data_IF_908092999574
#
_entry.id   IF_908092999574
#
_cell.length_a   1.000
_cell.length_b   1.000
_cell.length_c   1.000
_cell.angle_alpha   90.00
_cell.angle_beta   90.00
_cell.angle_gamma   90.00
#
_symmetry.space_group_name_H-M   'P 1'
#
loop_
_entity.id
_entity.type
_entity.pdbx_description
1 polymer ?
#
# COMPACT_ATOMS: atom_id res chain seq x y z
N UNK A 1 -70.72 -18.08 44.44
CA UNK A 1 -70.68 -18.74 42.89
C UNK A 1 -68.90 -19.25 42.75
N UNK A 2 -68.60 -20.00 43.04
CA UNK A 2 -67.20 -21.36 42.42
C UNK A 2 -66.60 -20.30 41.40
N UNK A 3 -65.13 -20.60 41.17
CA UNK A 3 -63.93 -21.41 42.09
C UNK A 3 -62.74 -21.33 42.08
N UNK A 4 -62.07 -21.86 43.37
CA UNK A 4 -60.47 -22.13 43.37
C UNK A 4 -59.39 -22.36 42.37
N UNK A 5 -58.20 -22.32 43.23
CA UNK A 5 -57.23 -22.84 42.83
C UNK A 5 -56.31 -21.52 42.18
N UNK A 6 -55.28 -21.20 42.65
CA UNK A 6 -53.74 -21.53 43.72
C UNK A 6 -52.64 -22.61 42.33
N UNK A 7 -51.82 -22.15 42.95
CA UNK A 7 -50.34 -22.64 42.99
C UNK A 7 -49.02 -21.55 42.98
N UNK A 8 -48.58 -22.67 44.06
CA UNK A 8 -47.17 -21.93 44.50
C UNK A 8 -45.42 -21.70 44.45
N UNK A 9 -44.80 -21.16 44.62
CA UNK A 9 -43.56 -21.22 44.39
C UNK A 9 -42.52 -22.68 45.01
N UNK A 10 -41.55 -22.92 44.31
CA UNK A 10 -40.98 -23.76 45.23
C UNK A 10 -39.68 -24.09 44.22
N UNK A 11 -38.25 -23.03 44.63
CA UNK A 11 -37.12 -23.82 44.85
C UNK A 11 -36.45 -25.22 44.35
N UNK A 12 -36.01 -25.53 43.30
CA UNK A 12 -35.00 -26.68 43.36
C UNK A 12 -33.89 -26.13 42.40
N UNK A 13 -32.70 -26.73 42.74
CA UNK A 13 -31.47 -27.03 41.52
C UNK A 13 -31.31 -28.19 41.57
N UNK A 14 -30.92 -28.55 40.38
CA UNK A 14 -29.70 -29.81 40.57
C UNK A 14 -28.45 -29.63 39.38
N UNK A 15 -27.38 -29.89 39.31
CA UNK A 15 -25.87 -29.84 38.68
C UNK A 15 -26.03 -30.73 37.27
N UNK A 16 -25.73 -30.45 35.87
CA UNK A 16 -24.43 -30.86 35.33
C UNK A 16 -24.57 -32.24 35.14
N UNK A 17 -24.98 -32.76 33.70
CA UNK A 17 -24.40 -33.29 32.85
C UNK A 17 -24.31 -33.02 31.41
N UNK A 18 -23.14 -32.99 30.92
CA UNK A 18 -23.29 -32.67 28.91
C UNK A 18 -23.59 -33.28 28.12
N UNK A 19 -23.99 -32.11 27.23
CA UNK A 19 -23.91 -32.52 25.83
C UNK A 19 -24.70 -32.05 24.76
N UNK A 20 -23.58 -31.39 23.80
CA UNK A 20 -24.21 -31.16 22.32
C UNK A 20 -24.49 -29.20 22.42
N UNK A 21 -24.03 -28.61 21.68
CA UNK A 21 -23.01 -28.81 20.77
C UNK A 21 -22.74 -27.23 20.62
N UNK A 22 -20.84 -26.94 20.11
CA UNK A 22 -20.17 -25.95 19.79
C UNK A 22 -20.45 -25.29 18.23
N UNK A 23 -20.91 -24.41 17.87
CA UNK A 23 -20.95 -23.83 16.60
C UNK A 23 -21.12 -22.11 16.33
N UNK A 24 -20.37 -21.50 16.25
CA UNK A 24 -18.93 -21.47 15.23
C UNK A 24 -17.53 -20.26 15.68
N UNK A 25 -16.79 -21.06 16.20
CA UNK A 25 -15.37 -19.88 16.44
C UNK A 25 -14.23 -20.24 15.79
N UNK A 26 -14.13 -20.45 14.35
CA UNK A 26 -12.74 -20.39 13.81
C UNK A 26 -12.68 -20.55 12.04
N UNK A 27 -11.88 -19.44 12.21
CA UNK A 27 -11.36 -19.16 10.74
C UNK A 27 -10.49 -17.78 10.73
N UNK A 28 -9.70 -17.83 11.67
CA UNK A 28 -8.43 -17.01 11.47
C UNK A 28 -7.47 -17.85 10.55
N UNK A 29 -7.36 -17.31 9.48
CA UNK A 29 -6.74 -18.38 8.48
C UNK A 29 -4.85 -17.83 8.84
N UNK A 30 -4.51 -19.26 9.39
CA UNK A 30 -2.79 -18.74 10.03
C UNK A 30 -2.58 -19.41 9.00
N UNK A 31 -0.80 -18.54 8.65
CA UNK A 31 -0.18 -18.78 7.25
C UNK A 31 0.19 -20.46 7.37
N UNK A 32 0.98 -20.61 8.44
CA UNK A 32 1.27 -22.25 8.76
C UNK A 32 0.02 -23.20 8.29
N UNK A 33 -0.98 -22.75 8.41
CA UNK A 33 -1.78 -23.56 7.93
C UNK A 33 -2.07 -23.65 5.74
N UNK A 34 -1.82 -22.79 5.57
CA UNK A 34 -2.09 -22.28 4.05
C UNK A 34 -0.42 -22.87 3.67
N UNK A 35 0.63 -22.68 3.96
CA UNK A 35 2.12 -24.13 3.99
C UNK A 35 1.93 -25.64 4.22
N UNK A 36 1.16 -26.16 5.51
CA UNK A 36 1.27 -27.48 5.47
C UNK A 36 0.04 -27.92 4.06
N UNK A 37 -0.89 -26.98 3.97
CA UNK A 37 -2.06 -27.75 2.80
C UNK A 37 -1.18 -28.20 1.29
N UNK A 38 -0.23 -26.31 1.55
CA UNK A 38 0.85 -26.70 0.03
C UNK A 38 1.62 -27.95 0.36
N UNK A 39 2.42 -28.36 1.32
CA UNK A 39 3.06 -29.26 1.62
C UNK A 39 2.14 -30.96 1.00
N UNK A 40 0.77 -30.86 1.68
CA UNK A 40 -0.03 -32.16 1.64
C UNK A 40 -0.37 -32.17 0.01
N UNK A 41 -0.32 -30.72 -0.69
CA UNK A 41 -0.90 -30.95 -2.13
C UNK A 41 0.22 -31.72 -3.21
N UNK A 42 1.65 -31.18 -2.56
CA UNK A 42 2.77 -31.28 -3.18
C UNK A 42 3.03 -33.49 -2.66
N UNK A 43 2.60 -33.57 -1.86
CA UNK A 43 2.66 -34.80 -1.38
C UNK A 43 1.66 -35.72 -1.85
N UNK A 44 0.34 -35.53 -1.79
CA UNK A 44 -0.71 -36.61 -2.67
C UNK A 44 -0.61 -36.58 -3.76
N UNK A 45 0.22 -37.84 -4.38
CA UNK A 45 -0.04 -38.43 -5.62
C UNK A 45 -1.46 -38.60 -6.24
N UNK A 46 -1.58 -37.97 -7.00
CA UNK A 46 -2.80 -38.18 -8.75
C UNK A 46 -3.58 -38.96 -8.55
N UNK A 47 -5.13 -38.82 -7.77
CA UNK A 47 -5.83 -39.54 -7.84
C UNK A 47 -6.01 -39.81 -9.43
N UNK A 48 -6.51 -41.22 -10.12
CA UNK A 48 -7.07 -41.56 -11.18
C UNK A 48 -8.57 -41.68 -11.31
N UNK A 49 -8.87 -40.59 -12.19
CA UNK A 49 -10.26 -40.70 -12.75
C UNK A 49 -10.81 -41.75 -13.74
N UNK A 50 -11.64 -42.42 -12.88
CA UNK A 50 -12.26 -43.93 -13.88
C UNK A 50 -13.41 -43.18 -14.87
N UNK A 51 -12.84 -43.05 -16.27
CA UNK A 51 -14.43 -43.19 -17.04
C UNK A 51 -15.17 -44.09 -16.96
N UNK A 52 -16.43 -44.20 -16.68
CA UNK A 52 -17.39 -45.10 -17.17
C UNK A 52 -17.82 -45.04 -18.29
N UNK A 53 -17.71 -46.36 -19.46
CA UNK A 53 -18.01 -46.49 -20.61
C UNK A 53 -19.21 -47.38 -21.11
N UNK A 54 -20.48 -47.07 -20.85
CA UNK A 54 -22.20 -47.48 -21.36
C UNK A 54 -21.10 -48.63 -22.33
N UNK A 55 -21.98 -49.83 -21.94
CA UNK A 55 -21.91 -51.01 -23.29
C UNK A 55 -22.51 -50.80 -24.37
N UNK A 56 -22.16 -51.48 -25.27
CA UNK A 56 -22.29 -51.29 -26.65
C UNK A 56 -22.14 -52.79 -27.34
N UNK A 57 -22.74 -52.96 -28.25
CA UNK A 57 -23.11 -55.02 -28.56
C UNK A 57 -22.06 -55.40 -29.22
N UNK A 58 -21.76 -57.16 -28.31
CA UNK A 58 -21.00 -58.12 -28.59
C UNK A 58 -21.47 -58.40 -30.30
N UNK A 59 -20.45 -58.86 -30.92
CA UNK A 59 -20.51 -59.94 -31.71
C UNK A 59 -19.33 -60.58 -31.57
N UNK A 60 -19.84 -61.94 -31.71
CA UNK A 60 -18.44 -63.09 -31.23
C UNK A 60 -17.82 -63.81 -32.19
N UNK A 61 -16.36 -63.33 -32.88
CA UNK A 61 -15.99 -63.94 -33.23
C UNK A 61 -14.44 -64.11 -33.00
N UNK A 62 -13.69 -65.05 -32.49
CA UNK A 62 -12.25 -65.56 -32.69
C UNK A 62 -12.23 -65.45 -31.82
N UNK A 63 -11.52 -66.28 -30.69
CA UNK A 63 -11.34 -66.85 -29.50
C UNK A 63 -9.61 -67.24 -29.67
N UNK A 64 -9.09 -66.84 -28.37
CA UNK A 64 -7.36 -67.17 -28.43
C UNK A 64 -6.44 -67.10 -28.82
N UNK A 65 -5.91 -66.41 -29.64
CA UNK A 65 -4.14 -66.98 -29.49
C UNK A 65 -3.44 -65.52 -29.37
N UNK A 66 -4.32 -64.70 -28.68
CA UNK A 66 -3.26 -63.37 -28.12
C UNK A 66 -2.57 -63.46 -26.58
N UNK A 67 -2.57 -64.80 -25.76
CA UNK A 67 -1.79 -64.33 -24.85
C UNK A 67 -0.59 -64.77 -24.37
N UNK A 68 0.09 -64.62 -25.81
CA UNK A 68 1.74 -65.00 -25.90
C UNK A 68 2.41 -63.94 -26.11
N UNK A 69 1.72 -62.39 -26.81
CA UNK A 69 3.28 -61.31 -26.98
C UNK A 69 2.93 -59.99 -26.18
N UNK A 70 2.12 -60.09 -24.81
CA UNK A 70 2.15 -58.93 -24.21
C UNK A 70 2.78 -58.49 -23.17
N UNK A 71 3.94 -59.69 -22.83
CA UNK A 71 5.01 -59.11 -22.10
C UNK A 71 6.12 -58.63 -22.87
N UNK A 72 6.22 -57.17 -22.77
CA UNK A 72 7.22 -56.30 -23.88
C UNK A 72 7.29 -55.09 -23.49
N UNK A 73 6.42 -54.75 -22.66
CA UNK A 73 6.76 -53.13 -22.43
C UNK A 73 7.53 -52.50 -21.02
N UNK A 74 8.27 -51.60 -22.39
CA UNK A 74 9.58 -51.00 -21.51
C UNK A 74 9.08 -50.22 -20.22
N UNK A 75 9.31 -50.11 -19.24
CA UNK A 75 8.96 -49.46 -18.13
C UNK A 75 10.37 -48.31 -18.28
N UNK A 76 10.21 -46.99 -18.05
CA UNK A 76 11.17 -45.88 -18.25
C UNK A 76 11.53 -46.07 -16.98
N UNK A 77 13.29 -46.59 -16.81
CA UNK A 77 13.92 -46.72 -15.59
C UNK A 77 13.79 -45.24 -15.44
N UNK A 78 13.06 -44.51 -14.79
CA UNK A 78 13.90 -43.65 -13.66
C UNK A 78 15.05 -43.39 -12.68
N UNK A 79 16.34 -43.33 -13.30
CA UNK A 79 17.66 -43.94 -12.93
C UNK A 79 17.51 -43.40 -11.27
N UNK A 80 17.70 -44.00 -10.08
CA UNK A 80 17.97 -43.48 -9.27
C UNK A 80 18.83 -42.49 -8.89
N UNK A 81 19.81 -42.57 -9.38
CA UNK A 81 20.98 -41.35 -9.71
C UNK A 81 20.36 -39.67 -9.76
N UNK A 82 19.57 -39.63 -10.61
CA UNK A 82 18.48 -38.31 -10.76
C UNK A 82 17.52 -37.77 -9.30
N UNK A 83 17.29 -38.79 -8.62
CA UNK A 83 16.33 -38.45 -7.22
C UNK A 83 17.55 -38.53 -6.46
N UNK A 84 19.01 -38.93 -6.15
CA UNK A 84 20.21 -38.78 -5.60
C UNK A 84 20.52 -37.51 -5.91
N UNK A 85 20.96 -37.42 -6.90
CA UNK A 85 21.63 -35.56 -7.91
C UNK A 85 20.65 -34.55 -6.58
N UNK A 86 19.32 -34.98 -7.18
CA UNK A 86 18.19 -33.85 -6.41
C UNK A 86 18.43 -33.89 -4.78
N UNK A 87 18.61 -35.07 -4.45
CA UNK A 87 18.57 -35.13 -2.45
C UNK A 87 19.64 -34.21 -2.39
N UNK A 88 21.22 -34.24 -3.29
CA UNK A 88 22.45 -33.62 -2.83
C UNK A 88 22.14 -32.23 -2.91
N UNK A 89 21.51 -31.49 -4.43
CA UNK A 89 21.62 -30.27 -4.68
C UNK A 89 20.44 -29.83 -3.45
N UNK A 90 20.13 -29.96 -2.87
CA UNK A 90 18.80 -29.63 -2.00
C UNK A 90 19.69 -29.73 -0.48
N UNK A 91 20.46 -30.76 -0.13
CA UNK A 91 20.85 -30.72 1.09
C UNK A 91 22.18 -29.79 1.13
N UNK A 92 22.93 -29.89 0.09
CA UNK A 92 23.72 -28.75 -0.03
C UNK A 92 23.54 -27.24 0.08
N UNK A 93 22.21 -27.17 -0.78
CA UNK A 93 21.50 -25.60 -0.87
C UNK A 93 21.14 -25.48 0.76
N UNK A 94 20.77 -26.17 1.50
CA UNK A 94 20.24 -25.81 2.90
C UNK A 94 21.56 -25.88 3.92
N UNK A 95 22.49 -26.56 3.54
CA UNK A 95 23.70 -26.67 4.24
C UNK A 95 24.34 -24.95 4.14
N UNK A 96 24.66 -24.42 2.82
CA UNK A 96 24.91 -22.93 2.72
C UNK A 96 23.80 -22.18 3.28
N UNK A 97 22.82 -22.53 3.92
CA UNK A 97 22.03 -21.50 4.33
C UNK A 97 21.96 -21.51 5.85
N UNK A 98 22.27 -22.70 6.26
CA UNK A 98 22.00 -22.78 7.46
C UNK A 98 24.31 -22.55 8.55
N UNK A 99 24.87 -22.57 7.15
CA UNK A 99 26.53 -21.88 7.23
C UNK A 99 26.53 -20.36 7.36
N UNK A 100 25.36 -19.92 6.52
CA UNK A 100 25.38 -18.30 6.23
C UNK A 100 24.59 -17.65 7.69
N UNK A 101 23.43 -18.53 7.58
CA UNK A 101 23.18 -18.24 9.20
C UNK A 101 24.06 -18.22 10.33
N UNK A 102 24.60 -19.02 10.77
CA UNK A 102 25.60 -19.43 11.65
C UNK A 102 26.87 -18.46 11.52
N UNK A 103 27.05 -17.88 10.41
CA UNK A 103 28.13 -16.78 9.98
C UNK A 103 27.71 -15.29 10.75
N UNK A 104 26.49 -15.07 10.08
CA UNK A 104 25.93 -13.94 10.88
C UNK A 104 25.54 -13.98 12.52
N UNK A 105 25.30 -15.10 12.94
CA UNK A 105 24.93 -15.29 14.36
C UNK A 105 26.57 -14.64 14.64
N UNK A 106 27.51 -15.80 14.45
CA UNK A 106 28.79 -15.22 15.01
C UNK A 106 29.38 -13.96 14.88
N UNK A 107 28.90 -13.39 13.86
CA UNK A 107 29.65 -12.20 13.72
C UNK A 107 29.00 -11.22 14.54
N UNK A 108 27.74 -11.04 14.52
CA UNK A 108 26.73 -10.49 15.24
C UNK A 108 27.14 -10.76 17.33
N UNK A 109 27.70 -12.44 17.44
CA UNK A 109 27.93 -12.36 18.96
C UNK A 109 29.11 -11.60 19.00
N UNK A 110 30.25 -11.58 18.10
CA UNK A 110 31.97 -11.02 17.87
C UNK A 110 31.71 -9.54 17.78
N UNK A 111 30.17 -8.67 18.04
CA UNK A 111 30.58 -7.11 18.41
C UNK A 111 30.47 -6.79 16.52
N UNK A 112 31.02 -7.17 15.11
CA UNK A 112 31.07 -6.89 14.05
C UNK A 112 29.95 -6.72 13.29
N UNK A 113 28.86 -6.74 13.50
CA UNK A 113 27.27 -6.51 12.83
C UNK A 113 26.55 -7.17 13.57
N UNK A 114 25.47 -6.17 13.86
CA UNK A 114 24.32 -6.31 15.01
C UNK A 114 23.23 -6.71 14.07
N UNK A 115 22.34 -7.92 14.51
CA UNK A 115 21.62 -9.09 14.07
C UNK A 115 20.00 -8.37 13.74
N UNK A 116 19.82 -7.20 13.97
CA UNK A 116 18.36 -6.35 13.46
C UNK A 116 18.76 -4.95 13.34
N UNK A 117 17.58 -4.69 13.15
CA UNK A 117 17.49 -3.35 13.04
C UNK A 117 17.18 -2.33 13.86
N UNK A 118 17.69 -1.34 14.35
CA UNK A 118 18.36 -0.54 15.82
C UNK A 118 17.29 0.59 15.21
N UNK A 119 15.83 0.41 15.49
CA UNK A 119 15.82 1.88 15.06
C UNK A 119 15.96 2.99 16.41
N UNK A 120 16.62 2.40 17.20
CA UNK A 120 17.09 3.65 18.48
C UNK A 120 17.85 4.65 18.26
N UNK A 121 18.88 4.43 16.56
CA UNK A 121 19.66 5.69 16.31
C UNK A 121 19.38 6.73 15.56
N UNK A 122 18.01 6.70 15.36
CA UNK A 122 17.26 7.63 14.22
C UNK A 122 16.88 9.17 14.61
N UNK A 123 16.39 9.24 16.58
CA UNK A 123 16.43 10.18 17.27
C UNK A 123 17.96 11.13 17.46
N UNK A 124 18.71 10.55 17.11
CA UNK A 124 20.16 11.08 16.86
C UNK A 124 20.87 12.08 15.99
N UNK A 125 20.04 12.20 14.91
CA UNK A 125 20.86 12.90 13.53
C UNK A 125 19.64 13.22 12.92
N UNK A 126 18.63 13.80 13.45
CA UNK A 126 18.03 14.63 13.19
C UNK A 126 18.64 15.90 13.27
N UNK A 127 18.76 17.13 12.44
CA UNK A 127 20.34 18.68 12.72
C UNK A 127 19.52 19.36 14.26
N UNK A 128 20.02 19.05 14.97
CA UNK A 128 19.77 19.52 16.51
C UNK A 128 19.92 21.14 15.99
N UNK A 129 18.96 21.58 15.87
CA UNK A 129 18.45 22.99 15.51
C UNK A 129 19.59 23.89 15.90
N UNK A 130 20.53 24.15 14.97
CA UNK A 130 21.38 24.42 15.48
C UNK A 130 21.62 26.07 16.26
N UNK A 131 21.45 25.86 17.83
CA UNK A 131 21.62 27.81 18.35
C UNK A 131 23.16 28.00 17.66
N UNK A 132 23.39 29.00 16.99
CA UNK A 132 24.62 29.68 16.98
C UNK A 132 25.13 30.74 18.13
N UNK A 133 26.13 30.58 18.54
CA UNK A 133 26.58 31.35 19.56
C UNK A 133 27.35 32.48 18.74
N UNK A 134 26.56 33.66 19.15
CA UNK A 134 27.20 35.19 18.74
C UNK A 134 26.93 35.83 16.90
N UNK A 135 25.51 35.41 16.62
CA UNK A 135 24.81 36.32 15.84
C UNK A 135 23.63 36.98 16.61
N UNK A 136 22.83 37.63 16.42
CA UNK A 136 21.92 38.15 16.63
C UNK A 136 20.65 37.73 16.16
N UNK A 137 19.79 36.68 16.65
CA UNK A 137 19.02 35.64 16.50
C UNK A 137 17.50 36.44 15.51
N UNK A 138 17.63 38.03 15.89
CA UNK A 138 16.79 38.36 14.95
C UNK A 138 17.41 38.24 13.53
N UNK A 139 18.43 37.86 13.02
CA UNK A 139 19.42 38.28 11.53
C UNK A 139 19.64 37.02 11.12
N UNK A 140 18.96 35.75 11.91
CA UNK A 140 19.53 34.50 11.60
C UNK A 140 17.72 34.09 11.75
N UNK A 141 16.53 34.52 11.89
CA UNK A 141 15.09 34.23 11.77
C UNK A 141 14.67 35.17 10.48
N UNK A 142 14.83 34.07 9.39
CA UNK A 142 14.16 34.74 7.98
C UNK A 142 12.40 34.12 8.17
N UNK A 143 11.75 34.79 7.73
CA UNK A 143 10.25 34.25 8.25
C UNK A 143 9.87 32.87 7.61
N UNK A 144 10.30 32.29 6.83
CA UNK A 144 9.80 31.26 5.88
C UNK A 144 11.20 30.28 6.26
N UNK A 145 11.87 29.95 6.55
CA UNK A 145 13.12 29.24 6.19
C UNK A 145 13.38 27.86 7.12
N UNK A 146 12.20 27.71 7.33
CA UNK A 146 12.22 26.41 8.51
C UNK A 146 11.93 25.10 7.38
N UNK A 147 12.20 25.38 6.09
CA UNK A 147 12.29 24.07 5.40
C UNK A 147 13.61 24.66 4.21
N UNK A 148 13.88 25.46 4.60
CA UNK A 148 15.42 26.09 3.48
C UNK A 148 15.98 25.57 3.12
N UNK A 149 16.37 25.42 1.99
CA UNK A 149 17.99 24.76 1.06
C UNK A 149 16.94 23.33 1.02
N UNK A 150 16.00 22.66 1.62
CA UNK A 150 15.42 21.36 1.24
C UNK A 150 14.45 21.49 0.13
N UNK A 151 15.10 20.31 -0.60
CA UNK A 151 14.85 20.44 -1.85
C UNK A 151 13.27 19.42 -2.46
N UNK A 152 12.15 19.82 -2.99
CA UNK A 152 11.02 18.73 -2.84
C UNK A 152 11.71 17.56 -4.12
N UNK A 153 10.93 16.50 -3.83
CA UNK A 153 11.29 15.18 -4.59
C UNK A 153 9.92 14.67 -4.80
N UNK A 154 9.15 13.77 -5.80
CA UNK A 154 8.27 13.72 -6.00
C UNK A 154 8.26 12.25 -5.45
N UNK A 155 8.54 12.25 -3.52
CA UNK A 155 7.83 10.89 -3.48
C UNK A 155 6.75 11.36 -2.28
N UNK A 156 5.80 10.16 -2.30
CA UNK A 156 4.76 9.74 -0.69
C UNK A 156 5.67 8.50 0.40
N UNK A 157 6.28 9.56 1.43
CA UNK A 157 6.59 8.97 2.39
C UNK A 157 5.34 8.11 2.80
N UNK A 158 5.75 6.78 2.95
CA UNK A 158 4.29 5.33 2.91
C UNK A 158 5.19 5.06 4.55
N UNK A 159 3.51 4.70 5.38
CA UNK A 159 3.97 4.20 6.91
C UNK A 159 4.55 5.10 7.60
N UNK A 160 3.97 6.49 7.36
CA UNK A 160 4.40 7.64 8.37
C UNK A 160 4.72 7.46 9.81
N UNK A 161 3.42 6.47 10.32
CA UNK A 161 3.22 6.07 11.36
C UNK A 161 4.34 5.47 12.38
N UNK A 162 5.17 4.69 11.49
CA UNK A 162 6.19 4.13 12.09
C UNK A 162 7.38 5.02 11.87
N UNK A 163 7.35 6.10 11.66
CA UNK A 163 8.65 7.15 12.33
C UNK A 163 8.00 7.69 13.31
N UNK A 164 9.31 7.89 14.22
CA UNK A 164 9.61 8.93 15.37
C UNK A 164 8.89 10.12 15.52
N UNK A 165 8.94 10.97 14.50
CA UNK A 165 8.14 12.38 13.82
C UNK A 165 7.53 12.40 12.45
N UNK A 166 6.78 11.73 12.27
CA UNK A 166 5.78 11.33 10.88
C UNK A 166 6.01 12.60 9.66
N UNK A 167 5.65 13.91 9.75
CA UNK A 167 5.45 14.90 9.00
C UNK A 167 6.98 15.56 8.80
N UNK A 168 7.56 15.51 10.06
CA UNK A 168 8.98 16.65 9.53
C UNK A 168 10.14 15.76 9.05
N UNK A 169 10.12 14.16 9.63
CA UNK A 169 11.06 13.51 8.67
C UNK A 169 10.76 13.37 6.85
N UNK A 170 9.62 12.96 6.75
CA UNK A 170 9.11 13.17 5.48
C UNK A 170 9.42 14.82 4.64
N UNK A 171 9.54 15.56 5.48
CA UNK A 171 10.07 17.03 4.81
C UNK A 171 10.91 16.90 4.99
N UNK A 172 12.00 16.77 5.63
CA UNK A 172 13.68 16.68 6.04
C UNK A 172 13.65 16.06 4.59
N UNK A 173 13.68 15.04 4.32
CA UNK A 173 13.82 14.73 2.81
C UNK A 173 13.26 14.79 1.83
N UNK A 174 12.59 16.10 2.02
CA UNK A 174 11.93 16.47 0.36
C UNK A 174 10.89 15.73 -0.18
N UNK A 175 10.20 15.18 0.62
CA UNK A 175 9.16 14.54 0.00
C UNK A 175 8.13 15.52 0.20
N UNK A 176 7.36 15.54 -1.12
CA UNK A 176 6.09 16.06 -1.00
C UNK A 176 4.44 15.33 -1.24
N UNK A 177 4.58 14.37 -0.57
CA UNK A 177 3.31 13.81 0.04
C UNK A 177 3.74 12.75 1.59
N UNK A 178 2.68 12.61 2.28
CA UNK A 178 2.91 12.01 3.49
C UNK A 178 1.45 11.67 3.80
N UNK A 179 1.67 10.09 4.27
CA UNK A 179 0.53 9.21 4.70
C UNK A 179 0.25 9.20 5.89
N UNK A 180 -1.50 8.94 6.18
CA UNK A 180 -1.86 8.86 7.65
C UNK A 180 -3.00 8.15 7.47
N UNK A 181 -2.52 6.76 8.05
CA UNK A 181 -3.80 5.92 8.52
C UNK A 181 -4.62 6.24 9.51
N UNK A 182 -6.15 6.67 9.57
CA UNK A 182 -6.78 6.92 9.87
C UNK A 182 -7.86 6.25 10.11
N UNK A 183 -8.14 6.41 11.76
CA UNK A 183 -8.67 5.02 12.69
C UNK A 183 -10.05 6.08 13.35
N UNK A 184 -11.39 5.65 13.04
CA UNK A 184 -11.84 6.05 14.01
C UNK A 184 -12.34 4.71 15.38
N UNK A 185 -12.52 5.05 16.45
CA UNK A 185 -12.74 4.37 17.31
C UNK A 185 -14.36 4.41 17.54
N UNK A 186 -14.75 3.13 17.91
CA UNK A 186 -16.23 3.40 18.18
C UNK A 186 -16.90 4.08 19.46
N UNK A 187 -17.51 5.03 18.95
CA UNK A 187 -18.29 5.90 20.02
C UNK A 187 -17.05 6.97 20.06
N UNK A 188 -16.30 7.75 20.00
CA UNK A 188 -15.59 8.38 19.56
C UNK A 188 -15.26 9.38 18.64
N UNK A 189 -14.99 10.66 18.54
CA UNK A 189 -15.34 11.56 17.30
C UNK A 189 -13.70 11.67 16.84
N UNK A 190 -12.82 11.65 18.22
CA UNK A 190 -11.39 12.17 17.60
C UNK A 190 -11.12 11.15 16.73
N UNK A 191 -9.71 11.06 16.01
CA UNK A 191 -9.25 10.39 14.97
C UNK A 191 -8.10 10.03 15.44
N UNK A 192 -7.60 8.68 15.46
CA UNK A 192 -6.42 7.78 15.38
C UNK A 192 -5.65 7.61 14.37
N UNK A 193 -4.40 7.92 14.68
CA UNK A 193 -3.16 7.62 13.72
C UNK A 193 -2.48 6.25 13.78
N UNK A 194 -2.36 5.29 13.29
CA UNK A 194 -1.48 4.21 13.17
C UNK A 194 -1.68 3.03 12.24
N UNK A 195 -0.83 2.18 11.90
CA UNK A 195 -0.87 0.89 11.20
C UNK A 195 -1.54 0.24 11.44
N UNK A 196 -2.22 -0.20 12.93
CA UNK A 196 -2.71 -1.27 13.63
C UNK A 196 -3.80 -0.71 14.06
N UNK A 197 -4.97 -0.97 14.52
CA UNK A 197 -5.94 -0.60 15.95
C UNK A 197 -5.01 -0.91 16.98
N UNK A 198 -3.89 -1.82 16.71
CA UNK A 198 -3.39 -2.23 18.81
C UNK A 198 -1.93 -1.24 18.56
N UNK A 199 -1.81 -0.36 17.75
CA UNK A 199 -0.67 0.77 17.71
C UNK A 199 -1.42 2.32 18.16
N UNK A 200 -2.57 2.17 18.50
CA UNK A 200 -3.61 3.91 18.63
C UNK A 200 -3.07 3.57 20.30
N UNK A 201 -2.82 5.09 20.05
CA UNK A 201 -2.57 5.52 21.44
C UNK A 201 -3.14 6.94 21.53
N UNK A 202 -3.72 7.25 22.99
CA UNK A 202 -4.22 8.47 22.83
C UNK A 202 -4.25 10.40 22.69
N UNK A 203 -2.76 9.94 22.21
CA UNK A 203 -1.76 11.12 21.85
C UNK A 203 -1.15 11.08 20.61
N UNK A 204 -1.59 10.01 19.68
CA UNK A 204 -1.54 9.68 18.44
C UNK A 204 -2.88 10.27 17.28
N UNK A 205 -3.25 10.93 17.99
CA UNK A 205 -4.68 11.92 16.66
C UNK A 205 -3.89 12.76 15.33
N UNK A 206 -4.68 12.32 14.18
CA UNK A 206 -5.08 12.96 13.11
C UNK A 206 -4.20 14.42 13.22
N UNK A 207 -4.58 15.25 14.36
CA UNK A 207 -4.42 16.26 14.45
C UNK A 207 -3.25 16.97 14.91
N UNK A 208 -2.55 16.22 16.00
CA UNK A 208 -1.64 15.87 16.84
C UNK A 208 -0.25 15.50 15.74
N UNK A 209 -0.22 14.67 14.84
CA UNK A 209 0.68 14.44 14.36
C UNK A 209 0.37 15.08 12.79
N UNK A 210 -0.76 15.52 12.16
CA UNK A 210 -0.54 16.11 10.79
C UNK A 210 -1.12 16.97 10.75
N UNK A 211 -2.52 17.52 11.21
CA UNK A 211 -2.78 18.62 10.79
C UNK A 211 -2.67 20.38 11.54
N UNK A 212 -1.99 19.52 13.00
CA UNK A 212 -1.79 21.25 13.86
C UNK A 212 -0.09 21.23 13.72
N UNK A 213 0.51 20.54 13.37
CA UNK A 213 1.82 20.60 12.56
C UNK A 213 1.97 21.36 11.59
N UNK A 214 0.89 21.11 10.44
CA UNK A 214 1.10 21.58 9.38
C UNK A 214 0.65 22.60 9.37
N UNK A 215 -0.42 23.31 10.04
CA UNK A 215 -1.20 24.66 10.25
C UNK A 215 -0.21 25.60 10.82
N UNK A 216 0.95 25.18 12.16
CA UNK A 216 2.10 26.04 12.68
C UNK A 216 2.99 26.39 11.67
N UNK A 217 3.46 24.95 11.30
CA UNK A 217 4.77 25.54 9.92
C UNK A 217 3.81 26.70 9.12
N UNK A 218 2.88 26.21 8.04
CA UNK A 218 2.32 27.35 7.11
C UNK A 218 2.11 28.42 7.65
N UNK A 219 1.50 28.89 8.92
CA UNK A 219 1.32 30.02 9.59
C UNK A 219 2.81 30.47 9.79
N UNK A 220 3.93 29.80 10.12
CA UNK A 220 5.16 30.41 10.22
C UNK A 220 5.74 30.94 9.22
N UNK A 221 5.56 30.22 7.43
CA UNK A 221 6.00 30.53 5.99
C UNK A 221 5.02 31.51 5.77
N UNK A 222 3.63 31.96 6.53
CA UNK A 222 2.89 32.94 5.64
C UNK A 222 2.37 33.70 6.75
N UNK A 223 3.51 34.44 7.19
CA UNK A 223 2.79 35.52 8.17
C UNK A 223 2.35 36.63 7.72
N UNK A 224 1.84 37.67 8.33
CA UNK A 224 0.54 38.80 8.46
C UNK A 224 1.35 40.41 8.69
N UNK A 225 2.07 40.17 7.51
CA UNK A 225 3.67 41.34 7.34
C UNK A 225 3.27 42.00 6.30
N UNK A 226 2.55 41.61 5.32
CA UNK A 226 3.00 42.08 4.01
C UNK A 226 1.45 42.18 3.35
N UNK A 227 1.29 42.91 1.76
CA UNK A 227 0.11 42.90 1.21
C UNK A 227 -0.70 41.41 0.94
N UNK A 228 -1.52 41.43 1.03
CA UNK A 228 -2.75 40.01 0.84
C UNK A 228 -2.40 39.38 -0.30
N UNK A 229 -1.15 38.65 -0.31
CA UNK A 229 -0.66 37.31 -1.76
C UNK A 229 -2.11 36.60 -1.33
N UNK A 230 -2.89 36.32 -2.19
CA UNK A 230 -3.82 35.49 -2.42
C UNK A 230 -2.90 34.07 -2.56
N UNK A 231 -2.22 33.68 -3.00
CA UNK A 231 -0.93 32.69 -3.27
C UNK A 231 -0.03 32.26 -1.67
N UNK A 232 -0.69 31.35 -1.24
CA UNK A 232 0.05 31.02 0.43
C UNK A 232 0.98 30.25 0.06
N UNK A 233 2.21 30.72 0.24
CA UNK A 233 3.81 29.61 -0.08
C UNK A 233 3.08 28.33 1.00
N UNK A 234 3.49 26.96 -0.22
CA UNK A 234 3.34 25.88 0.83
C UNK A 234 4.62 25.67 1.52
N UNK A 235 5.31 24.31 1.88
CA UNK A 235 6.36 23.81 2.99
C UNK A 235 7.18 23.81 2.29
N UNK A 236 7.62 23.97 1.11
CA UNK A 236 8.87 24.27 0.66
C UNK A 236 9.10 25.64 0.61
N UNK A 237 10.51 26.01 1.50
CA UNK A 237 10.65 27.88 1.13
C UNK A 237 11.59 27.64 -0.40
N UNK A 238 12.36 26.95 -0.57
CA UNK A 238 12.61 26.92 -1.90
C UNK A 238 11.76 27.05 -3.80
N UNK A 239 10.73 26.37 -3.34
CA UNK A 239 9.34 25.54 -4.31
C UNK A 239 8.27 26.02 -3.27
N UNK A 240 7.51 27.71 -3.24
CA UNK A 240 6.49 28.19 -2.12
C UNK A 240 5.44 27.83 -3.22
N UNK A 241 5.35 26.93 -4.53
CA UNK A 241 4.06 26.46 -4.94
C UNK A 241 3.76 24.79 -4.79
N UNK A 242 4.64 24.54 -4.81
CA UNK A 242 5.24 22.56 -4.64
C UNK A 242 3.80 22.57 -3.56
N UNK A 243 2.80 21.82 -3.36
CA UNK A 243 1.44 21.50 -2.93
C UNK A 243 2.47 19.82 -2.11
N UNK A 244 1.83 20.09 -0.61
CA UNK A 244 2.27 19.10 0.27
C UNK A 244 1.03 18.20 -0.12
N UNK A 245 1.16 17.05 -0.28
CA UNK A 245 0.06 15.97 -0.55
C UNK A 245 -0.37 15.18 0.71
N UNK A 246 -1.20 15.52 1.85
CA UNK A 246 -1.54 14.93 2.79
C UNK A 246 -2.94 13.36 2.18
N UNK A 247 -2.07 12.22 2.34
CA UNK A 247 -3.10 11.08 1.50
C UNK A 247 -3.62 10.86 3.31
N UNK A 248 -4.44 10.46 3.52
CA UNK A 248 -5.52 9.83 3.69
C UNK A 248 -6.17 8.30 3.75
N UNK A 249 -5.30 7.40 4.42
CA UNK A 249 -6.04 6.17 4.24
C UNK A 249 -7.07 6.06 5.69
N UNK A 250 -7.99 5.31 4.56
CA UNK A 250 -9.62 5.51 5.34
C UNK A 250 -9.25 4.05 5.91
N UNK A 251 -8.93 3.28 7.35
CA UNK A 251 -8.99 2.09 8.00
C UNK A 251 -10.24 1.16 8.26
N UNK A 252 -11.05 2.50 8.61
CA UNK A 252 -12.27 1.69 8.91
C UNK A 252 -13.76 1.97 7.90
N UNK A 253 -14.97 2.42 8.40
CA UNK A 253 -16.09 2.46 7.66
C UNK A 253 -15.67 4.07 6.86
N UNK A 254 -15.71 3.88 5.65
CA UNK A 254 -15.82 4.83 4.82
C UNK A 254 -16.82 6.25 5.04
N UNK A 255 -18.01 5.95 5.04
CA UNK A 255 -19.23 6.81 5.43
C UNK A 255 -18.92 7.27 6.66
N UNK A 256 -19.13 7.11 7.87
CA UNK A 256 -18.91 7.29 9.18
C UNK A 256 -17.54 8.36 9.43
N UNK A 257 -16.35 7.94 8.51
CA UNK A 257 -14.93 8.30 8.73
C UNK A 257 -15.20 9.89 8.15
N UNK A 258 -15.89 9.79 6.87
CA UNK A 258 -15.44 10.96 6.05
C UNK A 258 -15.84 12.43 6.76
N UNK A 259 -17.05 12.55 7.16
CA UNK A 259 -17.88 13.49 7.76
C UNK A 259 -16.49 14.14 9.08
N UNK A 260 -15.85 13.15 9.81
CA UNK A 260 -15.42 13.32 10.83
C UNK A 260 -13.62 13.44 10.20
N UNK A 261 -13.12 13.58 8.97
CA UNK A 261 -11.71 13.61 8.76
C UNK A 261 -12.27 15.06 7.85
N UNK A 262 -13.40 15.33 7.20
CA UNK A 262 -14.07 16.64 6.70
C UNK A 262 -13.73 17.38 7.90
N UNK A 263 -14.57 17.55 8.41
CA UNK A 263 -14.43 18.14 9.58
C UNK A 263 -13.23 18.75 10.59
N UNK A 264 -12.13 17.72 10.54
CA UNK A 264 -10.92 18.06 11.52
C UNK A 264 -9.91 18.96 10.66
N UNK A 265 -10.57 19.16 8.94
CA UNK A 265 -9.67 19.90 7.85
C UNK A 265 -9.95 21.70 7.68
N UNK A 266 -10.99 21.76 8.77
CA UNK A 266 -11.97 22.92 8.87
C UNK A 266 -10.94 24.66 9.16
N UNK A 267 -9.93 24.25 10.24
CA UNK A 267 -8.84 24.79 10.17
C UNK A 267 -8.27 25.43 8.91
N UNK A 268 -7.47 24.24 8.59
CA UNK A 268 -7.16 24.61 7.61
C UNK A 268 -7.53 25.40 6.25
N UNK A 269 -8.85 24.93 5.64
CA UNK A 269 -9.38 24.81 5.01
C UNK A 269 -9.97 26.82 5.24
N UNK A 270 -10.60 27.04 6.27
CA UNK A 270 -10.68 28.78 6.88
C UNK A 270 -9.33 29.50 6.38
N UNK A 271 -8.47 28.93 6.55
CA UNK A 271 -7.09 29.52 6.54
C UNK A 271 -6.93 29.78 4.64
N UNK A 272 -7.50 29.41 3.82
CA UNK A 272 -7.21 28.94 2.66
C UNK A 272 -5.83 27.77 2.00
N UNK A 273 -5.16 27.40 2.67
CA UNK A 273 -4.24 26.26 2.86
C UNK A 273 -4.63 25.20 1.54
N UNK A 274 -6.02 24.57 2.01
CA UNK A 274 -6.27 23.28 1.15
C UNK A 274 -6.28 23.99 -0.13
N UNK A 275 -6.44 22.77 -1.04
CA UNK A 275 -6.48 23.06 -2.57
C UNK A 275 -8.01 22.25 -2.34
N UNK A 276 -8.88 22.69 -3.61
CA UNK A 276 -9.97 23.00 -3.95
C UNK A 276 -10.57 23.06 -5.24
N UNK A 277 -11.86 22.17 -5.32
CA UNK A 277 -12.78 22.23 -6.49
C UNK A 277 -13.63 23.39 -6.41
N UNK A 278 -14.09 24.31 -6.98
CA UNK A 278 -14.81 25.44 -6.72
C UNK A 278 -16.12 25.08 -7.52
N UNK A 279 -16.66 24.12 -8.13
CA UNK A 279 -17.49 23.36 -8.90
C UNK A 279 -17.67 23.80 -10.67
N UNK A 280 -16.64 24.60 -10.49
CA UNK A 280 -16.28 25.03 -12.02
C UNK A 280 -14.06 24.36 -12.35
N UNK A 281 -13.31 25.37 -11.31
CA UNK A 281 -11.85 25.04 -11.89
C UNK A 281 -11.17 24.74 -10.60
N UNK A 282 -10.23 23.74 -10.47
CA UNK A 282 -8.94 23.11 -9.40
C UNK A 282 -8.48 24.82 -9.11
N UNK A 283 -8.25 24.85 -7.67
CA UNK A 283 -7.07 25.57 -7.14
C UNK A 283 -6.59 25.34 -6.05
N UNK A 284 -5.02 24.81 -6.72
CA UNK A 284 -3.49 24.31 -5.87
C UNK A 284 -3.39 25.75 -4.60
N UNK A 285 -3.10 24.84 -3.68
CA UNK A 285 -2.65 25.30 -2.26
C UNK A 285 -1.38 24.81 -1.64
N UNK A 286 -1.23 25.15 -0.54
CA UNK A 286 -0.38 24.66 0.28
C UNK A 286 -0.28 23.09 0.33
N UNK A 287 -1.40 22.46 0.78
CA UNK A 287 -1.76 21.45 1.02
C UNK A 287 -3.18 20.80 -0.06
N UNK A 288 -2.58 19.53 -0.64
CA UNK A 288 -3.82 18.96 -1.23
C UNK A 288 -4.07 17.29 -0.64
N UNK A 289 -5.26 17.26 -0.17
CA UNK A 289 -6.01 16.30 0.70
C UNK A 289 -6.40 14.95 -0.55
N UNK A 290 -5.77 13.91 -0.07
CA UNK A 290 -6.55 12.80 -1.17
C UNK A 290 -7.07 11.49 -0.20
N UNK A 291 -7.93 11.14 -0.18
CA UNK A 291 -8.82 10.06 0.52
C UNK A 291 -8.33 8.82 -0.08
N UNK A 292 -7.78 7.92 0.42
CA UNK A 292 -7.44 6.31 -0.23
C UNK A 292 -7.81 5.32 0.68
N UNK A 293 -7.62 4.27 0.44
CA UNK A 293 -8.34 2.97 1.50
C UNK A 293 -9.89 2.97 1.35
N UNK A 294 -10.43 2.77 2.19
CA UNK A 294 -11.79 3.17 2.48
C UNK A 294 -12.90 4.40 2.15
N UNK A 295 -11.90 5.34 1.61
CA UNK A 295 -12.57 6.86 1.27
C UNK A 295 -13.37 6.73 0.11
N UNK A 296 -14.99 6.95 0.57
CA UNK A 296 -16.41 6.63 -0.22
C UNK A 296 -15.99 7.64 -1.48
N UNK A 297 -16.16 7.45 -2.55
CA UNK A 297 -15.77 8.33 -3.54
C UNK A 297 -17.21 8.89 -3.92
N UNK A 298 -18.28 8.38 -3.70
CA UNK A 298 -19.67 8.82 -3.34
C UNK A 298 -20.04 9.94 -2.48
N UNK A 299 -19.19 10.16 -1.62
CA UNK A 299 -19.14 11.04 -0.59
C UNK A 299 -18.49 12.19 -0.90
N UNK A 300 -17.01 11.80 -1.79
CA UNK A 300 -16.10 12.90 -1.98
C UNK A 300 -16.95 13.72 -3.58
N UNK A 301 -17.65 13.49 -4.67
CA UNK A 301 -18.06 13.98 -4.98
C UNK A 301 -19.43 14.56 -5.06
N UNK A 302 -20.36 13.97 -3.70
CA UNK A 302 -21.55 14.66 -3.51
C UNK A 302 -21.82 16.16 -3.70
N UNK A 303 -20.69 16.74 -3.41
CA UNK A 303 -20.73 18.09 -3.09
C UNK A 303 -20.45 18.79 -4.89
N UNK A 304 -21.47 19.34 -5.56
CA UNK A 304 -20.83 20.12 -6.95
C UNK A 304 -20.87 21.60 -7.02
N UNK A 305 -20.56 22.62 -5.88
CA UNK A 305 -20.21 23.79 -5.90
C UNK A 305 -19.32 23.78 -4.46
N UNK A 306 -18.55 22.68 -3.92
CA UNK A 306 -17.53 22.82 -2.99
C UNK A 306 -16.84 21.62 -2.78
N UNK A 307 -15.64 21.23 -2.94
CA UNK A 307 -14.49 20.47 -2.40
C UNK A 307 -13.06 19.94 -2.75
N UNK A 308 -12.32 19.84 -1.26
CA UNK A 308 -11.65 20.03 -1.09
C UNK A 308 -10.34 18.35 -0.70
N UNK A 309 -11.40 17.76 -1.07
CA UNK A 309 -11.03 16.28 -0.58
C UNK A 309 -11.18 15.46 -2.12
N UNK A 310 -9.89 15.19 -2.51
CA UNK A 310 -9.82 14.46 -3.65
C UNK A 310 -9.67 12.78 -3.56
N UNK A 311 -9.61 12.28 -4.52
CA UNK A 311 -9.71 10.60 -4.59
C UNK A 311 -8.51 10.03 -5.18
N UNK A 312 -7.74 8.63 -4.53
CA UNK A 312 -7.05 7.95 -5.02
C UNK A 312 -7.60 6.99 -5.63
N UNK A 313 -7.94 7.22 -7.22
CA UNK A 313 -8.46 6.55 -7.98
C UNK A 313 -7.62 4.70 -8.34
N UNK A 314 -8.20 4.30 -8.42
CA UNK A 314 -7.64 2.79 -8.85
C UNK A 314 -7.28 2.33 -10.31
N UNK A 315 -5.80 2.70 -10.16
CA UNK A 315 -4.60 2.62 -11.12
C UNK A 315 -4.79 1.52 -12.30
N UNK A 316 -5.42 0.32 -11.67
CA UNK A 316 -5.86 -0.67 -12.62
C UNK A 316 -6.60 -0.93 -13.53
N UNK A 317 -7.93 0.08 -12.70
CA UNK A 317 -9.18 0.18 -13.94
C UNK A 317 -8.74 1.04 -14.84
N UNK A 318 -7.65 2.35 -15.02
CA UNK A 318 -7.28 3.35 -16.07
C UNK A 318 -6.08 2.60 -16.97
N UNK A 319 -5.94 1.14 -17.28
CA UNK A 319 -4.91 0.66 -18.14
C UNK A 319 -5.40 1.48 -20.11
N UNK A 320 -4.77 1.95 -20.37
CA UNK A 320 -4.89 2.15 -21.97
C UNK A 320 -3.88 1.81 -22.96
N UNK A 321 -4.19 0.96 -23.79
CA UNK A 321 -3.29 1.07 -24.87
C UNK A 321 -2.32 2.01 -25.78
N UNK A 322 -1.68 1.47 -26.19
CA UNK A 322 -0.55 2.29 -27.35
C UNK A 322 -1.65 2.95 -28.40
N UNK A 323 -1.19 4.32 -28.68
CA UNK A 323 -1.83 4.93 -29.75
C UNK A 323 -1.79 4.17 -31.04
N UNK A 324 -2.92 4.00 -31.90
CA UNK A 324 -2.80 3.07 -32.73
C UNK A 324 -3.49 1.68 -32.54
N UNK A 325 -3.28 1.20 -31.28
CA UNK A 325 -3.74 -0.52 -30.95
C UNK A 325 -5.20 -0.30 -30.12
N UNK A 326 -5.78 0.58 -30.56
CA UNK A 326 -7.25 0.20 -29.70
C UNK A 326 -8.02 -0.45 -29.43
N UNK A 327 -7.62 -2.10 -30.17
CA UNK A 327 -7.33 -3.33 -30.16
C UNK A 327 -7.16 -4.15 -28.82
N UNK A 328 -5.94 -3.51 -28.42
CA UNK A 328 -4.98 -4.41 -27.65
C UNK A 328 -5.89 -4.32 -25.94
N UNK A 329 -6.04 -5.95 -25.48
CA UNK A 329 -6.22 -5.79 -24.11
C UNK A 329 -4.97 -6.30 -23.26
N UNK A 330 -5.04 -5.49 -22.01
CA UNK A 330 -3.97 -5.50 -21.53
C UNK A 330 -3.15 -7.09 -21.36
N UNK A 331 -1.84 -6.95 -21.09
CA UNK A 331 -1.08 -8.02 -21.46
C UNK A 331 -0.99 -9.38 -20.33
N UNK A 332 -1.48 -8.86 -18.86
CA UNK A 332 -1.42 -10.25 -17.84
C UNK A 332 -2.96 -9.99 -17.64
N UNK A 333 -3.59 -10.68 -17.09
CA UNK A 333 -4.76 -10.96 -16.53
C UNK A 333 -5.40 -9.58 -15.52
N UNK A 334 -5.90 -8.92 -15.93
CA UNK A 334 -6.46 -7.86 -14.98
C UNK A 334 -7.34 -8.61 -13.97
N UNK A 335 -7.46 -8.68 -12.85
CA UNK A 335 -8.57 -8.56 -12.00
C UNK A 335 -8.85 -7.62 -11.55
N UNK A 336 -9.41 -6.30 -12.27
CA UNK A 336 -10.17 -5.47 -11.75
C UNK A 336 -10.89 -5.88 -10.77
N UNK A 337 -10.37 -4.98 -9.68
CA UNK A 337 -11.22 -5.18 -7.96
C UNK A 337 -12.98 -4.39 -8.36
N UNK A 338 -13.48 -4.89 -9.33
CA UNK A 338 -14.71 -4.07 -9.64
C UNK A 338 -15.81 -5.62 -8.99
N UNK A 339 -15.24 -6.67 -8.33
CA UNK A 339 -16.09 -7.25 -7.39
C UNK A 339 -15.76 -7.35 -6.20
N UNK A 340 -16.31 -6.59 -5.43
CA UNK A 340 -16.35 -6.85 -3.38
C UNK A 340 -14.99 -6.96 -3.02
N UNK A 341 -14.03 -6.66 -3.42
CA UNK A 341 -12.55 -6.57 -3.01
C UNK A 341 -12.72 -5.66 -2.13
N UNK A 342 -11.84 -5.96 -0.87
CA UNK A 342 -11.03 -4.86 -0.01
C UNK A 342 -9.88 -4.53 -0.95
N UNK A 343 -10.05 -3.30 -0.64
CA UNK A 343 -8.49 -2.53 -1.39
C UNK A 343 -9.01 -0.97 -1.87
N UNK A 344 -7.81 -0.50 -1.38
CA UNK A 344 -7.56 0.86 -1.80
C UNK A 344 -8.36 1.60 -3.58
N UNK A 345 -9.60 2.26 -2.99
CA UNK A 345 -9.92 2.83 -4.41
C UNK A 345 -11.34 2.07 -4.61
N UNK A 346 -11.41 1.47 -4.17
CA UNK A 346 -13.09 0.29 -4.39
C UNK A 346 -14.19 0.70 -3.49
N UNK A 347 -13.91 1.95 -2.36
CA UNK A 347 -15.36 2.24 -1.69
C UNK A 347 -16.44 3.50 -2.73
N UNK A 348 -17.86 3.48 -2.41
CA UNK A 348 -18.35 3.98 -3.03
C UNK A 348 -18.06 4.41 -4.75
N UNK A 349 -18.00 3.35 -5.38
CA UNK A 349 -18.16 3.49 -6.99
C UNK A 349 -18.86 2.61 -7.91
N UNK A 350 -20.09 2.43 -6.76
CA UNK A 350 -21.09 1.58 -7.74
C UNK A 350 -21.69 2.25 -8.19
N UNK A 351 -21.76 3.90 -8.95
CA UNK A 351 -22.46 4.64 -10.02
C UNK A 351 -21.23 4.43 -11.03
N UNK A 352 -19.52 4.14 -11.18
CA UNK A 352 -19.12 4.54 -11.80
C UNK A 352 -19.07 3.30 -12.59
N UNK A 353 -19.32 3.87 -13.99
CA UNK A 353 -19.80 3.33 -15.43
C UNK A 353 -18.45 3.27 -16.43
N UNK A 354 -17.29 3.81 -16.12
CA UNK A 354 -16.63 4.11 -16.60
C UNK A 354 -15.28 4.61 -16.22
N UNK A 355 -13.89 4.07 -16.99
CA UNK A 355 -12.92 4.98 -16.02
C UNK A 355 -12.34 5.98 -16.83
N UNK A 356 -13.32 6.80 -17.12
CA UNK A 356 -13.37 8.35 -17.12
C UNK A 356 -14.24 9.13 -16.06
N UNK A 357 -14.86 8.31 -15.57
CA UNK A 357 -15.61 9.20 -14.57
C UNK A 357 -14.26 9.56 -13.06
N UNK A 358 -13.53 8.67 -13.71
CA UNK A 358 -12.27 9.53 -12.58
C UNK A 358 -11.64 10.56 -13.57
N UNK A 359 -11.25 11.51 -12.85
CA UNK A 359 -10.35 12.84 -13.54
C UNK A 359 -9.87 13.83 -12.82
N UNK A 360 -9.25 14.94 -13.43
CA UNK A 360 -8.61 15.61 -12.30
C UNK A 360 -9.38 16.98 -11.59
N UNK A 361 -10.94 16.74 -11.30
CA UNK A 361 -11.34 17.21 -11.08
C UNK A 361 -12.39 16.87 -9.67
N UNK A 362 -11.86 15.93 -9.68
CA UNK A 362 -12.35 14.60 -8.25
C UNK A 362 -11.34 14.15 -7.91
N UNK A 363 -10.07 13.43 -8.59
CA UNK A 363 -8.93 12.66 -8.12
C UNK A 363 -8.20 13.57 -8.67
N UNK A 364 -6.91 13.01 -7.71
CA UNK A 364 -5.70 13.82 -8.02
C UNK A 364 -4.45 12.29 -7.63
N UNK A 365 -4.79 11.19 -7.47
CA UNK A 365 -4.07 10.20 -7.39
C UNK A 365 -4.49 9.62 -8.30
N UNK A 366 -3.96 8.23 -9.08
CA UNK A 366 -3.82 6.90 -9.17
C UNK A 366 -2.97 5.80 -8.44
N UNK A 367 -3.84 5.14 -7.81
CA UNK A 367 -2.48 4.44 -7.52
C UNK A 367 -2.96 2.61 -7.45
N UNK A 368 -2.36 2.01 -7.29
CA UNK A 368 -2.24 0.44 -7.11
C UNK A 368 -1.27 -0.51 -6.12
N UNK A 369 -0.99 -1.63 -5.88
CA UNK A 369 -0.22 -2.92 -5.41
C UNK A 369 0.68 -2.92 -6.89
N UNK A 370 1.78 -2.44 -6.69
CA UNK A 370 2.80 -3.06 -8.19
C UNK A 370 3.09 -4.53 -7.77
N UNK A 371 3.28 -5.16 -6.49
CA UNK A 371 3.49 -6.65 -6.19
C UNK A 371 2.25 -7.39 -7.05
N UNK A 372 0.96 -7.07 -6.40
CA UNK A 372 -0.27 -7.63 -6.70
C UNK A 372 -0.55 -7.54 -8.37
N UNK A 373 -0.36 -6.05 -8.59
CA UNK A 373 -0.89 -5.97 -9.95
C UNK A 373 0.21 -6.65 -11.31
N UNK A 374 1.67 -6.10 -11.24
CA UNK A 374 2.73 -6.09 -12.10
C UNK A 374 3.44 -7.30 -11.56
N UNK A 375 3.33 -7.88 -10.32
CA UNK A 375 4.17 -9.12 -9.44
C UNK A 375 5.29 -9.18 -9.65
N UNK A 376 6.20 -9.47 -8.76
CA UNK A 376 7.70 -9.96 -8.75
C UNK A 376 8.54 -10.33 -9.56
N UNK A 377 9.31 -9.20 -10.13
CA UNK A 377 10.71 -9.43 -11.48
C UNK A 377 11.56 -10.77 -10.75
N UNK A 378 11.51 -12.04 -10.43
CA UNK A 378 11.93 -12.82 -10.39
C UNK A 378 13.41 -13.14 -10.69
N UNK A 379 13.76 -12.38 -12.48
CA UNK A 379 14.77 -12.55 -12.96
C UNK A 379 15.99 -11.34 -12.57
N UNK A 380 15.31 -10.40 -11.62
CA UNK A 380 15.46 -8.89 -11.32
C UNK A 380 15.84 -7.98 -12.28
N UNK A 381 14.65 -8.31 -13.68
CA UNK A 381 14.08 -7.35 -14.58
C UNK A 381 12.87 -7.02 -14.59
N UNK A 382 12.20 -6.76 -15.28
CA UNK A 382 10.40 -6.49 -15.86
C UNK A 382 10.92 -6.87 -16.96
N UNK A 383 9.69 -8.07 -17.50
CA UNK A 383 9.53 -8.47 -18.54
C UNK A 383 8.80 -7.62 -19.34
N UNK A 384 8.96 -7.47 -20.30
CA UNK A 384 8.17 -6.96 -21.56
C UNK A 384 6.46 -6.66 -21.72
N UNK A 385 6.11 -7.78 -20.81
CA UNK A 385 4.49 -7.28 -20.54
C UNK A 385 4.32 -6.50 -19.39
N UNK A 386 5.01 -6.90 -18.22
CA UNK A 386 4.93 -6.25 -16.59
C UNK A 386 5.37 -4.24 -17.90
N UNK A 387 6.01 -4.61 -17.97
CA UNK A 387 6.79 -3.07 -18.66
C UNK A 387 5.30 -2.45 -19.56
N UNK A 388 4.93 -3.24 -20.42
CA UNK A 388 3.75 -2.69 -21.43
C UNK A 388 2.37 -2.33 -20.23
N UNK A 389 2.33 -3.27 -19.04
CA UNK A 389 1.14 -2.77 -18.12
C UNK A 389 1.71 -1.44 -17.66
N UNK A 390 2.59 -1.17 -17.11
CA UNK A 390 3.20 -0.22 -16.57
C UNK A 390 2.89 1.10 -17.32
N UNK A 391 3.34 1.02 -18.37
CA UNK A 391 3.01 1.93 -19.61
C UNK A 391 1.78 2.75 -20.12
N UNK A 392 0.64 1.53 -20.02
CA UNK A 392 -0.38 1.71 -20.08
C UNK A 392 -1.22 2.06 -18.81
N UNK A 393 -1.14 1.50 -17.62
CA UNK A 393 -1.58 2.40 -16.49
C UNK A 393 -1.26 3.81 -16.45
N UNK A 394 0.22 3.97 -16.47
CA UNK A 394 0.96 5.34 -16.03
C UNK A 394 0.19 5.97 -17.34
N UNK A 395 0.17 5.60 -18.71
CA UNK A 395 -0.49 6.61 -19.67
C UNK A 395 -2.40 7.45 -19.22
N UNK A 396 -2.84 6.06 -19.35
CA UNK A 396 -4.62 6.31 -19.16
C UNK A 396 -4.75 6.93 -17.62
N UNK A 397 -3.82 7.12 -16.83
CA UNK A 397 -3.79 8.10 -15.48
C UNK A 397 -3.26 9.44 -15.99
N UNK A 398 -2.17 9.46 -16.77
CA UNK A 398 -2.31 10.89 -17.08
C UNK A 398 -2.92 11.31 -17.99
N UNK A 399 -3.59 10.59 -19.30
CA UNK A 399 -4.91 10.93 -20.47
C UNK A 399 -6.32 11.64 -19.25
N UNK A 400 -6.19 11.31 -18.22
CA UNK A 400 -7.16 11.67 -17.06
C UNK A 400 -6.31 12.90 -16.53
N UNK A 401 -5.40 13.62 -16.40
CA UNK A 401 -4.97 14.25 -15.17
C UNK A 401 -4.36 13.55 -13.84
N UNK A 402 -4.16 12.49 -14.24
CA UNK A 402 -4.32 12.41 -12.04
C UNK A 402 -3.01 11.20 -12.34
N UNK A 403 -2.28 11.44 -11.49
CA UNK A 403 -0.32 11.36 -10.44
C UNK A 403 -0.47 9.65 -10.97
N UNK A 404 -0.04 8.99 -11.26
CA UNK A 404 0.48 7.79 -10.85
C UNK A 404 1.12 7.07 -9.84
N UNK A 405 0.54 6.50 -9.22
CA UNK A 405 1.61 5.80 -7.91
C UNK A 405 1.46 4.26 -7.39
N UNK A 406 2.61 3.81 -7.39
CA UNK A 406 2.73 2.43 -7.14
C UNK A 406 3.42 1.42 -5.65
N UNK A 407 2.59 1.28 -5.10
CA UNK A 407 2.91 0.87 -3.46
C UNK A 407 2.96 -0.47 -3.44
N UNK A 408 3.64 -0.97 -2.58
CA UNK A 408 4.13 -2.40 -2.34
C UNK A 408 5.37 -2.72 -3.35
N UNK A 409 6.54 -1.88 -3.73
CA UNK A 409 7.31 -2.56 -4.62
C UNK A 409 8.88 -2.52 -3.60
N UNK A 410 9.41 -3.64 -4.49
CA UNK A 410 10.62 -4.28 -3.31
C UNK A 410 11.20 -3.77 -2.71
N UNK A 411 11.58 -3.74 -1.72
CA UNK A 411 12.31 -3.27 -0.85
C UNK A 411 14.06 -3.99 -0.74
N UNK A 412 13.83 -5.02 -0.78
CA UNK A 412 15.38 -5.65 -0.96
C UNK A 412 14.84 -6.93 -2.52
N UNK A 413 16.33 -6.90 -3.02
CA UNK A 413 17.39 -6.51 -2.26
C UNK A 413 17.40 -4.66 -2.79
N UNK A 414 18.53 -4.06 -2.41
CA UNK A 414 18.49 -2.75 -2.58
C UNK A 414 18.81 -2.66 -4.22
N UNK A 415 19.46 -3.04 -4.90
CA UNK A 415 19.38 -3.02 -6.07
C UNK A 415 18.32 -3.21 -7.34
N UNK A 416 17.63 -3.93 -6.43
CA UNK A 416 16.26 -4.51 -7.09
C UNK A 416 15.42 -3.18 -7.18
N UNK A 417 15.27 -2.70 -5.55
CA UNK A 417 14.40 -1.91 -5.51
C UNK A 417 14.72 -0.58 -6.45
N UNK A 418 15.78 -0.47 -6.31
CA UNK A 418 16.69 0.98 -6.98
C UNK A 418 16.17 0.99 -8.29
N UNK A 419 16.57 -0.15 -9.03
CA UNK A 419 15.78 -0.46 -10.58
C UNK A 419 14.34 -0.34 -10.78
N UNK A 420 13.55 -0.90 -9.62
CA UNK A 420 12.47 -0.53 -10.11
C UNK A 420 11.64 0.47 -9.62
N UNK A 421 12.10 1.24 -8.27
CA UNK A 421 12.21 2.79 -8.42
C UNK A 421 12.25 3.80 -9.62
N UNK A 422 13.59 3.81 -10.00
CA UNK A 422 14.25 4.21 -11.65
C UNK A 422 13.19 3.98 -12.42
N UNK A 423 12.94 2.40 -12.65
CA UNK A 423 12.03 1.87 -14.06
C UNK A 423 10.62 2.77 -13.90
N UNK A 424 10.15 2.80 -12.79
CA UNK A 424 8.66 3.25 -12.65
C UNK A 424 8.27 5.08 -12.80
N UNK A 425 9.90 5.85 -12.44
CA UNK A 425 9.51 6.71 -12.77
C UNK A 425 9.76 7.07 -13.93
N UNK A 426 10.96 6.46 -14.82
CA UNK A 426 11.39 6.41 -15.87
C UNK A 426 10.38 6.40 -17.35
N UNK A 427 9.61 5.51 -16.60
CA UNK A 427 7.91 5.39 -17.54
C UNK A 427 7.15 6.62 -17.31
N UNK A 428 7.29 7.04 -16.74
CA UNK A 428 6.14 8.29 -16.07
C UNK A 428 5.78 8.24 -15.19
N UNK A 429 6.11 7.24 -13.87
CA UNK A 429 5.27 8.02 -12.59
C UNK A 429 5.49 8.86 -11.79
N UNK A 430 4.30 10.18 -11.57
CA UNK A 430 4.93 11.22 -11.09
C UNK A 430 4.90 11.09 -9.48
N UNK A 431 4.83 10.13 -8.43
CA UNK A 431 5.35 10.19 -7.36
C UNK A 431 5.73 8.36 -7.17
N UNK A 432 7.10 8.34 -6.39
CA UNK A 432 7.47 7.46 -5.42
C UNK A 432 7.16 6.84 -4.54
N UNK A 433 6.21 6.01 -4.30
CA UNK A 433 5.62 5.48 -2.41
C UNK A 433 7.08 4.52 -2.21
N UNK A 434 7.96 5.41 -0.80
CA UNK A 434 8.92 5.32 -0.33
C UNK A 434 8.74 5.32 0.96
N UNK A 435 9.45 3.56 1.41
CA UNK A 435 9.58 3.45 3.02
C UNK A 435 11.13 4.32 3.32
N UNK A 436 12.04 4.50 2.34
CA UNK A 436 13.48 4.47 2.79
C UNK A 436 13.91 6.08 2.02
N UNK A 437 13.31 6.83 2.87
CA UNK A 437 13.41 8.25 2.54
C UNK A 437 14.70 8.67 2.29
N UNK A 438 15.28 8.47 2.99
CA UNK A 438 17.25 8.90 2.99
C UNK A 438 17.86 8.30 1.48
N UNK A 439 17.25 6.81 0.89
CA UNK A 439 17.58 6.57 -0.51
C UNK A 439 17.24 7.10 -1.33
N UNK A 440 16.23 7.53 -1.30
CA UNK A 440 15.04 8.31 -2.11
C UNK A 440 15.76 9.69 -2.13
N UNK A 441 15.92 10.94 -0.79
CA UNK A 441 16.67 11.82 -1.31
C UNK A 441 17.84 11.78 -1.92
N UNK A 442 18.64 10.90 -1.66
CA UNK A 442 20.08 10.51 -2.53
C UNK A 442 20.02 10.59 -4.50
N UNK A 443 19.07 9.95 -4.82
CA UNK A 443 18.83 10.19 -5.90
C UNK A 443 18.22 11.78 -6.36
N UNK A 444 18.57 12.26 -7.96
CA UNK A 444 18.05 12.96 -8.55
C UNK A 444 16.91 12.48 -9.22
N UNK A 445 15.47 13.15 -9.20
CA UNK A 445 14.56 12.87 -10.10
C UNK A 445 14.20 13.69 -10.88
N UNK A 446 15.02 14.80 -11.24
CA UNK A 446 15.11 15.53 -12.15
C UNK A 446 15.11 15.30 -13.47
N UNK A 447 14.21 14.99 -14.41
CA UNK A 447 14.55 14.83 -16.28
C UNK A 447 14.19 13.06 -16.19
N UNK A 448 14.37 12.16 -15.35
CA UNK A 448 13.35 11.32 -15.33
C UNK A 448 14.75 10.05 -15.46
N UNK A 449 15.79 10.59 -15.30
CA UNK A 449 17.36 10.06 -15.09
C UNK A 449 17.86 9.90 -13.27
N UNK A 450 17.49 8.93 -12.88
CA UNK A 450 18.35 8.52 -11.88
C UNK A 450 19.88 9.43 -11.54
N UNK A 451 20.56 9.93 -11.54
CA UNK A 451 21.87 10.09 -10.85
C UNK A 451 21.94 10.30 -9.52
N UNK A 452 22.96 8.99 -9.16
CA UNK A 452 23.17 9.10 -7.57
C UNK A 452 23.97 11.06 -7.59
N UNK A 453 23.27 11.46 -6.63
CA UNK A 453 24.09 12.84 -6.24
C UNK A 453 25.14 12.58 -5.09
N UNK A 454 25.93 12.47 -5.52
CA UNK A 454 27.53 11.93 -5.19
C UNK A 454 28.67 12.81 -5.49
N UNK A 455 28.95 13.81 -5.88
CA UNK A 455 30.57 14.60 -5.54
C UNK A 455 30.15 16.02 -5.32
N UNK A 456 29.73 16.63 -4.07
CA UNK A 456 30.21 17.74 -3.46
C UNK A 456 29.96 17.60 -1.80
#
# INVERSE_FOLDING_TARGET
MTNMKSFQLAHETPMIDDEIALRDSQTADSPLRTWLQFISYITSGRQRINYTYHEAPTDDSLGEDWKALSQRSRRPYRSKWVSRIRKVLWSSSIIALCFFGLLHITLALLGRRRLFFDSASYAANLPQWRKPASIDPALLEYPTDATRDIQPIPCMSHNDEWRSVPLFEALHYGCTGVEADVWQVDGEDELFVGHSQTALTRNRTFRSLYLNPLEELLDSMNPDTGPSDPSRHGVFDVDPEQTLVLLVDFKTDGEALFPLVSSQLETLRRKNYLTYWDGFAMHSRAITVVGTGNAPFNLIIANQTYRDIFFDAPLDLLWEPEEGDATSTPPLPHHPSLFGGSGQGNTGIEHITSPADFNATNSYYASLSFTSSIGFPWTGRLTASQLALIRGQIRGAKRRGLKARYWSTPDWPTSLRNYIWETVMLEGAEVLNVDDLRSAAALDWREGVGHYLLDA
#
